data_IF_796861773628
#
_entry.id   IF_796861773628
#
_cell.length_a   1.000
_cell.length_b   1.000
_cell.length_c   1.000
_cell.angle_alpha   90.00
_cell.angle_beta   90.00
_cell.angle_gamma   90.00
#
_symmetry.space_group_name_H-M   'P 1'
#
loop_
_entity.id
_entity.type
_entity.pdbx_description
1 polymer ?
#
# COMPACT_ATOMS: atom_id res chain seq x y z
N UNK A 1 5.89 12.20 15.33
CA UNK A 1 5.05 12.81 14.37
C UNK A 1 6.11 13.23 13.38
N UNK A 2 7.48 13.23 13.72
CA UNK A 2 8.83 13.73 12.50
C UNK A 2 9.00 12.72 11.98
N UNK A 3 9.22 11.37 12.33
CA UNK A 3 9.46 10.16 11.62
C UNK A 3 8.25 9.82 10.44
N UNK A 4 6.91 10.07 11.17
CA UNK A 4 5.86 9.76 9.94
C UNK A 4 6.11 10.44 8.59
N UNK A 5 6.43 11.93 9.02
CA UNK A 5 6.49 12.89 7.39
C UNK A 5 8.12 12.37 7.13
N UNK A 6 8.75 12.22 7.56
CA UNK A 6 10.06 11.56 6.72
C UNK A 6 9.96 10.13 6.35
N UNK A 7 9.27 9.59 6.51
CA UNK A 7 8.86 8.32 6.21
C UNK A 7 7.76 8.24 5.09
N UNK A 8 7.26 8.87 4.82
CA UNK A 8 6.11 9.14 3.59
C UNK A 8 7.46 10.12 2.14
N UNK A 9 8.12 11.03 2.64
CA UNK A 9 8.49 11.96 2.08
C UNK A 9 10.01 10.54 1.43
N UNK A 10 10.39 9.72 2.69
CA UNK A 10 11.57 8.73 1.74
C UNK A 10 10.55 7.95 0.57
N UNK A 11 9.13 7.09 1.01
CA UNK A 11 8.68 6.26 -0.18
C UNK A 11 8.26 7.38 -1.58
N UNK A 12 8.06 8.65 -1.35
CA UNK A 12 8.41 9.06 -2.52
C UNK A 12 9.94 9.43 -3.15
N UNK A 13 10.57 9.29 -2.62
CA UNK A 13 12.34 9.40 -2.94
C UNK A 13 12.51 8.04 -4.01
N UNK A 14 11.87 7.03 -3.23
CA UNK A 14 12.29 5.58 -3.86
C UNK A 14 11.41 5.32 -5.12
N UNK A 15 10.36 6.43 -5.11
CA UNK A 15 9.57 6.39 -6.41
C UNK A 15 10.20 6.97 -7.84
N UNK A 16 11.14 7.96 -7.59
CA UNK A 16 12.02 8.23 -8.13
C UNK A 16 12.63 7.78 -8.79
N UNK A 17 13.26 6.86 -8.77
CA UNK A 17 14.21 5.90 -9.00
C UNK A 17 13.94 5.64 -10.85
N UNK A 18 15.57 5.69 -11.41
CA UNK A 18 15.60 5.56 -12.92
C UNK A 18 15.62 3.79 -13.44
N UNK A 19 15.35 2.81 -12.63
CA UNK A 19 15.20 1.71 -13.24
C UNK A 19 13.89 1.55 -14.30
N UNK A 20 13.60 0.35 -15.50
CA UNK A 20 12.90 0.24 -16.18
C UNK A 20 11.56 0.09 -15.87
N UNK A 21 12.06 -0.97 -14.17
CA UNK A 21 10.17 -0.93 -13.51
C UNK A 21 9.45 0.88 -13.26
N UNK A 22 10.15 1.81 -13.14
CA UNK A 22 9.52 3.24 -12.73
C UNK A 22 9.44 3.76 -14.21
N UNK A 23 9.72 3.53 -15.24
CA UNK A 23 9.04 4.22 -16.46
C UNK A 23 7.86 3.37 -17.27
N UNK A 24 7.61 2.11 -16.84
CA UNK A 24 6.07 1.38 -16.90
C UNK A 24 4.91 2.68 -16.21
N UNK A 25 3.96 2.64 -17.70
CA UNK A 25 2.68 3.22 -17.18
C UNK A 25 2.17 3.10 -16.11
N UNK A 26 1.69 3.73 -15.19
CA UNK A 26 0.53 3.68 -13.11
C UNK A 26 -0.30 3.09 -13.90
N UNK A 27 -1.28 2.96 -15.35
CA UNK A 27 -2.23 2.41 -15.68
C UNK A 27 -2.07 0.74 -15.54
N UNK A 28 -0.93 0.29 -16.03
CA UNK A 28 -0.42 -0.91 -15.70
C UNK A 28 0.02 -1.84 -14.54
N UNK A 29 0.47 -0.65 -13.70
CA UNK A 29 1.22 -0.87 -12.65
C UNK A 29 -0.08 -1.64 -11.65
N UNK A 30 -0.94 -0.11 -12.10
CA UNK A 30 -2.43 -0.72 -11.18
C UNK A 30 -3.59 -1.56 -11.64
N UNK A 31 -3.40 -2.04 -12.74
CA UNK A 31 -4.23 -3.36 -13.23
C UNK A 31 -3.56 -4.58 -12.72
N UNK A 32 -2.38 -4.83 -13.18
CA UNK A 32 -1.46 -5.69 -12.78
C UNK A 32 -1.41 -5.90 -10.86
N UNK A 33 -1.82 -4.87 -10.33
CA UNK A 33 -1.84 -5.35 -8.77
C UNK A 33 -3.31 -5.35 -8.49
N UNK A 34 -4.17 -5.04 -9.13
CA UNK A 34 -5.79 -5.26 -9.38
C UNK A 34 -5.86 -6.61 -9.18
N UNK A 35 -5.53 -7.04 -10.38
CA UNK A 35 -5.14 -8.76 -11.12
C UNK A 35 -4.68 -9.18 -9.39
N UNK A 36 -3.12 -9.16 -9.00
CA UNK A 36 -2.92 -9.69 -8.03
C UNK A 36 -3.31 -10.01 -7.08
N UNK A 37 -4.39 -9.02 -6.55
CA UNK A 37 -5.37 -8.79 -5.06
C UNK A 37 -6.38 -9.50 -5.58
N UNK A 38 -7.33 -9.41 -6.58
CA UNK A 38 -8.30 -10.54 -6.98
C UNK A 38 -7.71 -11.92 -6.92
N UNK A 39 -6.66 -12.52 -7.30
CA UNK A 39 -6.07 -13.98 -7.50
C UNK A 39 -5.79 -13.76 -5.82
N UNK A 40 -5.17 -13.26 -5.01
CA UNK A 40 -4.94 -13.51 -4.03
C UNK A 40 -6.22 -13.59 -2.75
N UNK A 41 -7.55 -12.73 -3.07
CA UNK A 41 -8.32 -12.85 -2.23
C UNK A 41 -9.04 -13.89 -3.03
N UNK A 42 -9.44 -13.90 -3.63
CA UNK A 42 -9.82 -15.61 -4.47
C UNK A 42 -9.51 -17.18 -3.91
N UNK A 43 -8.88 -17.33 -3.04
CA UNK A 43 -8.49 -18.55 -3.20
C UNK A 43 -9.21 -18.67 -1.64
N UNK A 44 -10.22 -19.85 -1.16
CA UNK A 44 -10.43 -20.68 0.02
C UNK A 44 -9.67 -20.49 0.95
N UNK A 45 -10.20 -19.85 2.18
CA UNK A 45 -9.46 -19.46 3.23
C UNK A 45 -8.90 -21.10 4.07
N UNK A 46 -9.39 -21.93 3.66
CA UNK A 46 -8.72 -23.06 4.24
C UNK A 46 -7.37 -23.83 4.03
N UNK A 47 -6.91 -22.87 2.19
CA UNK A 47 -5.62 -23.48 1.61
C UNK A 47 -4.76 -22.53 2.03
N UNK A 48 -3.83 -23.06 2.17
CA UNK A 48 -2.03 -22.51 2.79
C UNK A 48 -1.14 -22.40 1.68
N UNK A 49 -1.37 -23.23 1.27
CA UNK A 49 -0.60 -24.14 0.18
C UNK A 49 -0.33 -23.53 -1.26
N UNK A 50 -1.33 -22.89 -1.37
CA UNK A 50 -1.82 -22.30 -2.95
C UNK A 50 -1.28 -20.51 -2.56
N UNK A 51 -1.73 -20.10 -1.58
CA UNK A 51 -1.00 -18.70 -1.03
C UNK A 51 0.53 -18.51 -1.23
N UNK A 52 1.68 -19.35 -0.60
CA UNK A 52 2.83 -19.61 -0.98
C UNK A 52 3.69 -19.33 -2.55
N UNK A 53 3.09 -19.94 -3.59
CA UNK A 53 3.92 -18.89 -4.32
C UNK A 53 3.71 -17.28 -4.95
N UNK A 54 2.31 -17.03 -4.51
CA UNK A 54 2.11 -15.34 -4.50
C UNK A 54 3.51 -14.65 -3.92
N UNK A 55 3.38 -15.19 -2.70
CA UNK A 55 4.82 -14.21 -2.42
C UNK A 55 6.00 -13.71 -3.38
N UNK A 56 6.30 -14.72 -4.50
CA UNK A 56 7.25 -14.39 -5.28
C UNK A 56 7.08 -13.08 -6.05
N UNK A 57 6.24 -12.96 -6.52
CA UNK A 57 5.53 -11.91 -7.40
C UNK A 57 6.11 -10.24 -6.53
N UNK A 58 5.59 -9.97 -5.75
CA UNK A 58 5.57 -9.03 -4.26
C UNK A 58 7.26 -8.77 -4.36
N UNK A 59 8.10 -9.95 -4.48
CA UNK A 59 9.05 -10.20 -4.02
C UNK A 59 10.24 -9.80 -5.44
N UNK A 60 9.47 -10.49 -6.56
CA UNK A 60 10.01 -10.11 -7.77
C UNK A 60 10.07 -8.65 -8.09
N UNK A 61 8.42 -7.97 -7.94
CA UNK A 61 8.55 -6.55 -8.05
C UNK A 61 9.82 -5.81 -7.27
N UNK A 62 9.52 -5.54 -6.24
CA UNK A 62 10.80 -4.77 -5.05
C UNK A 62 12.14 -4.99 -5.77
N UNK A 63 12.61 -6.70 -6.16
CA UNK A 63 13.76 -6.39 -6.82
C UNK A 63 14.10 -5.95 -8.05
N UNK A 64 13.13 -5.66 -8.77
CA UNK A 64 12.92 -5.40 -10.47
C UNK A 64 13.14 -3.58 -10.06
N UNK A 65 12.24 -3.41 -8.95
CA UNK A 65 12.27 -1.87 -8.59
C UNK A 65 13.47 -1.19 -7.79
N UNK A 66 13.99 -2.39 -7.50
CA UNK A 66 15.80 -1.77 -6.55
C UNK A 66 15.28 -1.28 -5.61
N UNK A 67 14.04 -1.62 -4.58
CA UNK A 67 13.45 -1.18 -3.44
C UNK A 67 14.00 -2.02 -2.41
N UNK A 68 14.02 -1.49 -1.19
CA UNK A 68 15.25 -2.15 -0.24
C UNK A 68 13.99 -3.22 0.53
N UNK A 69 14.29 -4.14 -0.09
CA UNK A 69 13.42 -5.43 0.69
C UNK A 69 13.00 -5.19 2.35
N UNK A 70 14.07 -5.59 3.11
CA UNK A 70 14.10 -5.00 4.69
C UNK A 70 13.36 -4.25 4.71
N UNK A 71 13.38 -2.96 3.86
CA UNK A 71 11.91 -1.58 4.67
C UNK A 71 10.83 -1.98 4.46
N UNK A 72 10.40 -2.76 3.32
CA UNK A 72 8.86 -2.98 3.28
C UNK A 72 9.02 -3.82 3.64
N UNK A 73 9.41 -4.82 4.29
CA UNK A 73 8.87 -6.17 5.17
C UNK A 73 8.72 -5.77 6.30
N UNK A 74 9.73 -5.11 6.87
CA UNK A 74 10.01 -4.39 8.38
C UNK A 74 8.09 -3.38 8.60
N UNK A 75 7.34 -2.19 7.41
CA UNK A 75 6.84 -1.80 7.46
C UNK A 75 5.69 -2.95 7.27
N UNK A 76 5.59 -4.12 6.67
CA UNK A 76 4.29 -4.62 6.64
C UNK A 76 4.41 -5.56 8.23
N UNK A 77 5.26 -5.78 8.69
CA UNK A 77 5.47 -6.41 10.14
C UNK A 77 4.72 -5.65 10.65
N UNK A 78 5.27 -4.56 10.83
CA UNK A 78 4.21 -3.66 11.71
C UNK A 78 3.38 -3.15 11.92
N UNK A 79 2.20 -3.71 10.54
CA UNK A 79 0.66 -3.72 10.81
C UNK A 79 0.41 -5.16 10.96
N UNK A 80 1.40 -6.01 11.01
CA UNK A 80 0.90 -7.29 10.70
C UNK A 80 -0.08 -7.80 12.71
N UNK A 81 0.30 -7.03 13.64
CA UNK A 81 -0.49 -6.92 14.93
C UNK A 81 -2.22 -6.74 15.02
N UNK A 82 -2.63 -5.73 13.93
CA UNK A 82 -3.62 -5.75 13.14
C UNK A 82 -4.44 -6.88 13.11
N UNK A 83 -3.84 -7.68 11.78
CA UNK A 83 -3.88 -8.76 11.21
C UNK A 83 -4.30 -9.87 12.03
N UNK A 84 -2.87 -9.90 13.01
CA UNK A 84 -2.95 -10.90 14.31
C UNK A 84 -4.36 -10.87 14.68
N UNK A 85 -4.81 -9.50 14.99
CA UNK A 85 -5.99 -9.27 15.99
C UNK A 85 -7.18 -9.87 15.45
N UNK A 86 -7.36 -9.79 14.34
CA UNK A 86 -8.78 -9.86 13.04
C UNK A 86 -8.95 -11.38 13.30
N UNK A 87 -7.43 -11.88 13.18
CA UNK A 87 -8.05 -13.16 12.58
C UNK A 87 -7.82 -14.64 13.86
N UNK A 88 -7.31 -13.82 15.18
CA UNK A 88 -7.67 -14.54 16.67
C UNK A 88 -8.98 -14.94 16.89
N UNK A 89 -9.93 -14.21 16.58
CA UNK A 89 -11.34 -14.77 16.46
C UNK A 89 -12.01 -15.77 16.03
N UNK A 90 -10.69 -16.12 14.79
CA UNK A 90 -11.34 -17.50 14.26
C UNK A 90 -10.99 -18.86 15.08
N UNK A 91 -9.92 -18.65 15.97
CA UNK A 91 -9.93 -20.29 16.26
C UNK A 91 -10.63 -20.54 17.82
N UNK A 92 -11.16 -19.22 18.07
CA UNK A 92 -12.13 -19.45 19.25
C UNK A 92 -13.34 -19.81 18.41
N UNK A 93 -13.99 -19.24 17.52
CA UNK A 93 -15.09 -19.76 16.88
C UNK A 93 -15.50 -20.85 16.21
N UNK A 94 -14.20 -21.12 15.60
CA UNK A 94 -14.25 -22.76 14.48
C UNK A 94 -13.68 -23.59 15.59
N UNK A 95 -13.79 -24.73 16.06
CA UNK A 95 -13.41 -25.54 17.06
C UNK A 95 -13.41 -27.11 16.14
N UNK A 96 -13.83 -27.02 14.84
CA UNK A 96 -14.06 -28.28 14.36
C UNK A 96 -12.63 -28.78 14.09
N UNK A 97 -12.44 -30.49 14.46
CA UNK A 97 -11.20 -30.85 14.30
C UNK A 97 -11.05 -31.03 12.48
N UNK A 98 -9.70 -30.39 11.92
CA UNK A 98 -9.63 -30.49 10.45
C UNK A 98 -8.48 -31.89 10.06
N UNK A 99 -8.25 -32.79 11.32
CA UNK A 99 -7.15 -33.83 10.85
C UNK A 99 -6.00 -33.52 12.22
N UNK A 100 -4.93 -34.65 12.30
CA UNK A 100 -3.67 -34.51 12.80
C UNK A 100 -2.31 -34.26 12.18
N UNK A 101 -1.81 -33.31 12.39
CA UNK A 101 -0.36 -32.81 11.96
C UNK A 101 0.20 -33.04 13.31
N UNK A 102 1.50 -33.93 13.21
CA UNK A 102 2.69 -34.53 13.87
C UNK A 102 1.69 -34.65 15.38
N UNK A 103 0.97 -35.01 15.34
CA UNK A 103 0.48 -35.56 16.34
C UNK A 103 -0.48 -34.16 17.28
N UNK A 104 -0.60 -32.89 16.84
CA UNK A 104 -1.41 -32.37 17.27
C UNK A 104 -2.69 -32.15 16.44
N UNK A 105 -3.74 -31.98 17.70
CA UNK A 105 -4.74 -31.74 16.71
C UNK A 105 -5.32 -30.37 15.86
N UNK A 106 -5.18 -29.96 14.85
CA UNK A 106 -5.10 -28.69 14.02
C UNK A 106 -6.38 -28.63 14.02
N UNK A 107 -6.96 -27.33 14.20
CA UNK A 107 -8.27 -27.07 14.47
C UNK A 107 -8.37 -26.23 13.25
N UNK A 108 -9.68 -26.23 12.99
CA UNK A 108 -10.27 -25.28 11.25
C UNK A 108 -9.76 -24.08 11.26
N UNK A 109 -10.07 -23.46 12.38
CA UNK A 109 -9.85 -22.05 13.06
C UNK A 109 -8.21 -21.73 12.82
N UNK A 110 -7.19 -22.61 13.05
CA UNK A 110 -5.85 -22.40 13.11
C UNK A 110 -5.52 -21.80 11.70
N UNK A 111 -5.75 -23.06 11.00
CA UNK A 111 -5.54 -23.21 9.64
C UNK A 111 -6.20 -21.58 9.04
N UNK A 112 -7.31 -21.24 9.01
CA UNK A 112 -7.97 -20.15 8.80
C UNK A 112 -7.38 -18.99 9.04
N UNK A 113 -6.89 -18.50 10.49
CA UNK A 113 -6.01 -17.87 10.77
C UNK A 113 -4.51 -17.25 10.29
N UNK A 114 -3.87 -18.72 10.33
CA UNK A 114 -2.90 -18.88 9.46
C UNK A 114 -3.15 -17.89 8.12
N UNK A 115 -4.00 -18.32 7.50
CA UNK A 115 -4.41 -18.13 6.17
C UNK A 115 -4.91 -16.60 6.20
N UNK A 116 -5.76 -15.85 6.86
CA UNK A 116 -6.41 -15.08 6.66
C UNK A 116 -4.93 -13.64 7.10
N UNK A 117 -3.65 -14.42 8.03
CA UNK A 117 -2.35 -13.68 8.71
C UNK A 117 -1.77 -13.17 7.04
N UNK A 118 -1.55 -14.62 6.03
CA UNK A 118 -0.52 -14.59 4.93
C UNK A 118 -1.44 -14.07 3.88
N UNK A 119 -2.98 -13.75 3.81
CA UNK A 119 -3.02 -12.60 2.93
C UNK A 119 -2.96 -11.56 3.60
N UNK A 120 -3.44 -10.89 4.87
CA UNK A 120 -2.93 -9.35 4.93
C UNK A 120 -1.96 -9.13 4.57
N UNK A 121 -0.86 -10.34 5.13
CA UNK A 121 0.65 -10.18 4.81
C UNK A 121 0.56 -9.47 3.18
N UNK A 122 0.21 -10.51 2.30
CA UNK A 122 0.39 -10.51 1.04
C UNK A 122 -0.14 -8.76 0.24
N UNK A 123 -1.32 -8.53 1.18
CA UNK A 123 -2.11 -6.99 0.31
C UNK A 123 -1.46 -6.68 0.65
N UNK A 124 -1.03 -6.27 2.23
CA UNK A 124 0.16 -5.19 2.65
C UNK A 124 1.11 -4.66 1.90
N UNK A 125 1.80 -5.71 1.91
CA UNK A 125 2.85 -5.56 0.79
C UNK A 125 3.28 -5.19 -0.52
N UNK A 126 1.98 -6.11 -1.40
CA UNK A 126 1.69 -5.53 -2.82
C UNK A 126 1.39 -4.49 -2.71
N UNK A 127 0.59 -3.71 -1.87
CA UNK A 127 0.23 -2.28 -1.48
C UNK A 127 1.49 -1.04 -1.75
N UNK A 128 2.16 -1.76 -0.27
CA UNK A 128 3.50 -1.09 -0.52
C UNK A 128 4.23 -0.71 -1.35
N UNK A 129 4.56 -1.93 -2.01
CA UNK A 129 5.13 -2.20 -3.66
C UNK A 129 4.49 -1.35 -4.38
N UNK A 130 3.80 -1.52 -4.85
CA UNK A 130 3.14 -0.27 -6.00
C UNK A 130 3.06 1.12 -5.65
N UNK A 131 2.81 1.35 -4.58
CA UNK A 131 2.90 2.86 -3.77
C UNK A 131 4.54 2.83 -4.13
N UNK A 132 5.17 2.59 -3.56
CA UNK A 132 6.32 2.46 -3.51
C UNK A 132 7.21 2.47 -5.36
N UNK A 133 6.92 1.80 -5.82
CA UNK A 133 7.42 1.92 -7.27
C UNK A 133 6.61 3.07 -8.21
N UNK A 134 5.78 3.30 -8.02
CA UNK A 134 4.68 3.88 -8.72
C UNK A 134 4.95 5.60 -8.17
N UNK A 135 4.89 5.60 -7.08
CA UNK A 135 4.55 7.49 -6.49
C UNK A 135 3.10 7.80 -6.09
N UNK A 136 2.68 8.46 -5.57
CA UNK A 136 1.55 9.37 -5.75
C UNK A 136 1.05 10.14 -6.64
N UNK A 137 1.84 10.61 -7.35
CA UNK A 137 1.35 11.93 -8.16
C UNK A 137 1.13 10.64 -9.78
N UNK A 138 1.73 10.08 -10.15
CA UNK A 138 2.16 9.27 -11.22
C UNK A 138 0.53 8.27 -11.19
N UNK A 139 0.24 7.37 -9.81
CA UNK A 139 -0.73 6.69 -9.32
C UNK A 139 -2.17 7.93 -9.58
N UNK A 140 -2.43 8.85 -9.15
CA UNK A 140 -3.22 9.48 -9.57
C UNK A 140 -3.31 9.92 -11.13
N UNK A 141 -2.37 10.00 -11.41
CA UNK A 141 -2.68 9.99 -13.16
C UNK A 141 -2.79 8.73 -13.63
N UNK A 142 -2.74 7.63 -13.14
CA UNK A 142 -3.30 6.45 -14.23
C UNK A 142 -4.87 6.07 -13.62
N UNK A 143 -5.10 6.54 -12.24
CA UNK A 143 -6.65 6.46 -11.88
C UNK A 143 -7.49 7.66 -12.78
N UNK A 144 -7.15 8.61 -12.82
CA UNK A 144 -7.65 9.36 -13.93
C UNK A 144 -8.18 8.60 -15.32
N UNK A 145 -6.99 8.26 -15.60
CA UNK A 145 -6.46 7.63 -17.12
C UNK A 145 -7.39 6.05 -17.09
N UNK A 146 -7.77 5.66 -16.09
CA UNK A 146 -8.75 4.07 -15.75
C UNK A 146 -10.33 4.67 -15.69
N UNK A 147 -10.37 5.74 -15.52
CA UNK A 147 -12.20 6.41 -15.53
C UNK A 147 -12.29 6.91 -13.99
N UNK A 148 -11.37 7.63 -13.25
CA UNK A 148 -11.60 8.28 -12.04
C UNK A 148 -11.94 9.39 -12.56
N UNK A 149 -12.91 9.70 -11.39
CA UNK A 149 -13.78 11.42 -11.92
C UNK A 149 -12.95 12.46 -11.36
N UNK A 150 -12.59 13.52 -12.06
CA UNK A 150 -11.42 14.47 -12.12
C UNK A 150 -11.74 14.85 -10.71
N UNK A 151 -12.89 15.23 -10.61
CA UNK A 151 -13.10 15.69 -8.81
C UNK A 151 -12.74 14.93 -7.71
N UNK A 152 -12.37 14.04 -7.37
CA UNK A 152 -11.85 13.05 -7.16
C UNK A 152 -10.00 12.96 -7.04
N UNK A 153 -9.62 13.33 -8.10
CA UNK A 153 -8.44 12.99 -8.60
C UNK A 153 -7.68 14.35 -7.78
N UNK A 154 -8.31 15.50 -8.41
CA UNK A 154 -7.93 16.79 -8.00
C UNK A 154 -7.70 16.89 -6.36
N UNK A 155 -8.86 16.65 -6.06
CA UNK A 155 -8.94 16.22 -4.48
C UNK A 155 -8.01 15.71 -3.75
N UNK A 156 -7.79 14.54 -4.25
CA UNK A 156 -6.27 13.44 -3.59
C UNK A 156 -4.87 14.65 -4.05
N UNK A 157 -5.04 14.86 -5.38
CA UNK A 157 -3.57 15.59 -4.98
C UNK A 157 -3.51 16.85 -4.33
N UNK A 158 -4.35 17.52 -4.04
CA UNK A 158 -4.75 18.90 -2.95
C UNK A 158 -4.03 18.10 -1.61
N UNK A 159 -5.12 17.03 -1.14
CA UNK A 159 -4.76 15.98 0.06
C UNK A 159 -3.46 15.88 0.12
N UNK A 160 -3.04 15.69 -0.62
CA UNK A 160 -1.45 15.00 -0.84
C UNK A 160 0.01 16.15 -0.62
N UNK A 161 -0.41 17.38 -1.15
CA UNK A 161 0.23 18.38 -1.05
C UNK A 161 -0.05 18.92 0.10
N UNK A 162 -1.00 19.59 0.63
CA UNK A 162 -1.50 20.00 1.35
C UNK A 162 -1.08 19.27 2.82
N UNK A 163 -0.73 18.25 3.06
CA UNK A 163 -0.88 17.20 4.22
C UNK A 163 0.72 17.13 4.45
N UNK A 164 1.47 17.35 3.61
CA UNK A 164 2.99 17.58 3.76
C UNK A 164 3.05 19.23 4.57
N UNK A 165 2.44 20.50 3.68
CA UNK A 165 2.35 21.66 4.62
C UNK A 165 1.81 21.77 5.74
N UNK A 166 0.99 21.32 5.62
CA UNK A 166 0.39 20.97 7.45
C UNK A 166 1.07 20.71 8.50
N UNK A 167 1.69 19.35 7.69
CA UNK A 167 2.62 18.69 8.31
C UNK A 167 3.62 19.74 9.17
N UNK A 168 4.43 20.47 8.51
CA UNK A 168 5.94 21.40 8.31
C UNK A 168 5.01 22.56 9.11
N UNK A 169 3.78 23.15 8.77
CA UNK A 169 3.30 24.44 9.72
C UNK A 169 2.82 23.77 11.66
N UNK A 170 2.20 22.52 11.60
CA UNK A 170 2.48 22.05 13.02
C UNK A 170 3.35 21.78 13.81
N UNK A 171 4.83 21.14 12.82
CA UNK A 171 6.07 20.92 13.37
C UNK A 171 6.38 22.42 14.04
N UNK A 172 6.04 23.51 12.94
CA UNK A 172 7.22 24.97 13.21
C UNK A 172 6.06 25.70 15.12
N UNK A 173 5.16 25.37 14.37
CA UNK A 173 3.86 25.73 15.87
C UNK A 173 4.54 24.86 17.10
N UNK A 174 4.89 23.78 16.73
CA UNK A 174 5.13 22.72 17.91
C UNK A 174 6.95 22.70 18.62
N UNK A 175 7.15 23.47 17.61
CA UNK A 175 8.64 24.24 18.08
C UNK A 175 8.77 25.83 19.24
N UNK A 176 7.85 26.41 17.95
CA UNK A 176 7.67 27.52 18.80
C UNK A 176 7.05 27.30 20.10
N UNK A 177 6.02 26.56 20.20
CA UNK A 177 5.80 26.31 21.83
C UNK A 177 6.89 25.61 22.70
N UNK A 178 7.59 25.00 22.64
CA UNK A 178 8.71 24.16 23.09
C UNK A 178 9.82 25.71 23.76
N UNK A 179 10.44 26.07 22.31
CA UNK A 179 10.91 27.55 22.51
C UNK A 179 10.14 28.32 23.85
N UNK A 180 9.16 28.44 23.71
CA UNK A 180 8.56 29.79 25.04
C UNK A 180 8.42 29.27 26.02
N UNK A 181 8.25 27.48 26.45
CA UNK A 181 7.81 27.11 27.82
C UNK A 181 9.43 26.58 28.35
N UNK A 182 10.85 26.72 27.44
CA UNK A 182 12.24 26.67 28.20
C UNK A 182 12.46 25.40 28.32
N UNK A 183 11.88 24.20 28.14
CA UNK A 183 11.69 23.00 28.98
C UNK A 183 11.77 22.00 27.88
N UNK A 184 12.27 20.80 28.21
CA UNK A 184 11.87 19.12 27.15
C UNK A 184 10.54 18.63 28.08
N UNK A 185 9.50 19.39 28.72
CA UNK A 185 8.46 18.80 28.97
C UNK A 185 7.62 18.03 27.94
N UNK A 186 6.60 17.20 28.76
CA UNK A 186 5.62 16.52 27.95
C UNK A 186 4.91 17.88 27.75
N UNK A 187 4.06 18.06 26.03
CA UNK A 187 3.15 18.85 25.55
C UNK A 187 1.64 18.25 26.32
N UNK A 188 0.71 19.24 27.41
CA UNK A 188 -0.30 19.05 27.75
C UNK A 188 -1.31 18.93 26.90
N UNK A 189 -2.22 18.17 27.07
CA UNK A 189 -3.54 17.81 26.19
C UNK A 189 -4.07 18.86 25.65
N UNK A 190 -4.25 19.68 26.83
CA UNK A 190 -5.06 21.25 26.86
C UNK A 190 -4.18 22.08 25.91
N UNK A 191 -2.85 21.91 25.40
CA UNK A 191 -2.00 22.55 24.35
C UNK A 191 -2.32 22.01 23.17
N UNK A 192 -2.78 21.03 22.94
CA UNK A 192 -2.68 19.80 21.91
C UNK A 192 -3.99 19.90 21.31
N UNK A 193 -5.25 20.63 22.22
CA UNK A 193 -6.21 20.91 22.06
C UNK A 193 -6.73 22.29 21.00
N UNK A 194 -5.78 23.08 21.58
CA UNK A 194 -5.74 24.69 21.09
C UNK A 194 -4.68 24.63 20.02
N UNK A 195 -3.48 24.36 19.75
CA UNK A 195 -2.83 24.02 18.62
C UNK A 195 -3.35 23.35 17.12
N UNK A 196 -4.26 22.48 17.68
CA UNK A 196 -5.07 21.65 16.47
C UNK A 196 -6.35 22.79 16.11
N UNK A 197 -6.98 23.19 17.02
CA UNK A 197 -7.62 24.12 16.73
C UNK A 197 -6.86 25.45 15.58
N UNK A 198 -6.06 25.77 16.03
CA UNK A 198 -5.34 27.11 15.60
C UNK A 198 -4.68 26.54 13.92
N UNK A 199 -4.76 25.48 13.75
CA UNK A 199 -4.35 24.90 12.58
C UNK A 199 -5.19 24.90 11.94
N UNK A 200 -6.48 24.00 12.02
CA UNK A 200 -7.62 24.55 11.42
C UNK A 200 -7.91 25.48 10.74
N UNK A 201 -8.42 26.40 12.11
CA UNK A 201 -8.91 27.55 11.70
C UNK A 201 -7.48 28.40 10.32
N UNK A 202 -6.13 28.11 10.60
CA UNK A 202 -5.18 28.30 9.24
C UNK A 202 -5.64 27.52 7.82
N UNK A 203 -5.81 26.18 8.18
CA UNK A 203 -6.15 25.71 7.19
C UNK A 203 -7.30 26.09 6.03
N UNK A 204 -8.47 26.90 6.91
CA UNK A 204 -9.54 27.22 6.76
C UNK A 204 -9.59 28.47 5.80
N UNK A 205 -8.57 29.54 6.40
CA UNK A 205 -8.48 30.78 5.64
C UNK A 205 -7.52 30.53 4.53
N UNK A 206 -6.46 29.60 4.49
CA UNK A 206 -5.57 28.78 3.30
C UNK A 206 -6.59 28.14 2.35
N UNK A 207 -7.44 27.58 2.38
CA UNK A 207 -8.68 26.70 1.73
C UNK A 207 -9.41 28.01 0.72
N UNK A 208 -10.12 28.81 1.65
CA UNK A 208 -10.78 29.86 0.87
C UNK A 208 -9.35 30.71 -0.36
N UNK A 209 -8.21 30.94 0.40
CA UNK A 209 -7.19 31.94 -0.78
C UNK A 209 -7.07 30.99 -2.05
N UNK A 210 -6.63 29.69 -1.33
CA UNK A 210 -6.58 28.93 -2.60
C UNK A 210 -7.76 28.56 -3.80
N UNK A 211 -9.34 28.30 -3.52
CA UNK A 211 -10.56 28.06 -4.18
C UNK A 211 -10.08 29.99 -4.96
N UNK A 212 -10.21 30.86 -4.14
CA UNK A 212 -10.23 31.88 -4.77
C UNK A 212 -9.42 32.42 -6.04
N UNK A 213 -7.77 31.79 -5.95
CA UNK A 213 -7.05 31.78 -6.94
C UNK A 213 -7.24 30.65 -7.90
N UNK A 214 -7.66 29.60 -7.77
CA UNK A 214 -8.31 28.59 -8.66
C UNK A 214 -9.48 29.31 -9.42
N UNK A 215 -10.53 29.84 -9.03
CA UNK A 215 -11.59 30.59 -9.76
C UNK A 215 -11.05 31.57 -10.81
N UNK A 216 -9.94 32.57 -10.35
CA UNK A 216 -9.20 33.60 -11.54
C UNK A 216 -8.92 33.04 -12.19
N UNK A 217 -7.83 31.51 -11.97
CA UNK A 217 -7.62 31.04 -12.82
C UNK A 217 -8.59 30.18 -14.05
N UNK A 218 -9.56 30.31 -13.71
CA UNK A 218 -10.58 29.81 -15.02
C UNK A 218 -11.37 28.66 -14.40
N UNK A 219 -10.91 28.32 -13.04
CA UNK A 219 -11.68 27.17 -12.16
C UNK A 219 -12.27 26.24 -12.74
N UNK A 220 -11.38 25.32 -13.71
CA UNK A 220 -11.51 24.49 -14.73
C UNK A 220 -9.77 23.57 -14.21
N UNK A 221 -9.37 22.67 -13.98
CA UNK A 221 -8.35 21.60 -13.13
C UNK A 221 -7.17 22.20 -13.44
N UNK A 222 -6.41 22.20 -12.09
CA UNK A 222 -4.85 22.29 -11.48
C UNK A 222 -4.34 21.49 -12.71
N UNK A 223 -4.01 22.02 -13.35
CA UNK A 223 -2.99 20.98 -14.80
C UNK A 223 -1.93 20.12 -14.06
N UNK A 224 -1.90 19.85 -12.35
CA UNK A 224 -1.13 19.42 -11.89
C UNK A 224 -1.06 17.51 -12.47
N UNK A 225 -2.17 17.16 -13.54
CA UNK A 225 -2.15 15.95 -13.61
C UNK A 225 -1.62 15.78 -14.82
N UNK A 226 -0.66 16.07 -15.80
CA UNK A 226 -0.93 16.64 -17.58
C UNK A 226 -0.10 16.59 -18.19
N UNK A 227 0.66 15.42 -17.86
CA UNK A 227 1.78 14.37 -18.65
C UNK A 227 1.14 13.25 -18.61
N UNK A 228 0.31 12.79 -20.49
CA UNK A 228 -0.05 11.23 -20.50
C UNK A 228 1.44 10.77 -20.87
N UNK A 229 1.35 9.67 -19.80
CA UNK A 229 2.05 8.45 -19.55
C UNK A 229 2.11 7.96 -21.51
N UNK A 230 4.08 7.60 -21.82
CA UNK A 230 3.94 7.07 -22.87
C UNK A 230 3.48 5.32 -22.51
N UNK A 231 2.53 4.86 -23.50
CA UNK A 231 2.27 3.62 -23.28
C UNK A 231 3.41 3.32 -24.24
N UNK A 232 4.48 2.50 -23.64
CA UNK A 232 5.04 1.62 -24.07
C UNK A 232 4.97 0.04 -24.42
N UNK A 233 5.10 -0.17 -25.80
CA UNK A 233 4.64 -1.68 -26.14
C UNK A 233 5.12 -2.54 -25.40
N UNK A 234 6.28 -2.94 -24.88
CA UNK A 234 6.95 -2.91 -23.89
C UNK A 234 6.62 -3.42 -22.59
N UNK A 235 6.14 -2.05 -22.52
CA UNK A 235 4.86 -2.03 -20.55
C UNK A 235 4.15 -2.86 -20.88
N UNK A 236 2.96 -2.62 -21.93
CA UNK A 236 1.79 -3.20 -21.97
C UNK A 236 2.55 -4.75 -22.01
N UNK A 237 3.27 -5.22 -23.04
CA UNK A 237 3.73 -6.96 -23.05
C UNK A 237 3.97 -7.10 -21.55
N UNK A 238 4.97 -6.49 -20.75
CA UNK A 238 5.16 -6.98 -19.20
C UNK A 238 4.28 -7.19 -18.93
N UNK A 239 3.01 -6.43 -18.90
CA UNK A 239 2.27 -6.07 -17.57
C UNK A 239 0.60 -7.34 -17.70
N UNK A 240 0.97 -7.54 -19.55
CA UNK A 240 0.17 -8.47 -19.62
C UNK A 240 0.79 -9.93 -19.11
N UNK A 241 1.99 -10.74 -19.35
CA UNK A 241 2.85 -11.49 -19.18
C UNK A 241 2.77 -11.66 -17.64
N UNK A 242 2.83 -10.10 -17.13
CA UNK A 242 2.50 -10.49 -15.16
C UNK A 242 1.47 -10.96 -14.83
N UNK A 243 0.07 -10.12 -15.55
CA UNK A 243 -1.20 -10.56 -15.27
C UNK A 243 -1.18 -12.47 -15.44
N UNK A 244 -0.51 -12.76 -16.89
CA UNK A 244 -1.19 -14.28 -17.22
C UNK A 244 -0.46 -15.12 -16.28
N UNK A 245 0.94 -15.00 -15.63
CA UNK A 245 1.53 -15.57 -15.33
C UNK A 245 0.82 -15.77 -13.40
N UNK A 246 0.19 -14.82 -12.96
CA UNK A 246 -0.37 -14.58 -11.71
C UNK A 246 -1.80 -15.49 -12.00
N UNK A 247 -2.15 -15.46 -13.22
CA UNK A 247 -3.61 -16.10 -13.52
C UNK A 247 -3.40 -17.66 -13.51
N UNK A 248 -2.49 -18.25 -14.36
CA UNK A 248 -1.27 -19.26 -14.13
C UNK A 248 -1.20 -19.80 -13.08
N UNK A 249 -0.42 -19.74 -11.97
CA UNK A 249 -0.46 -19.52 -10.79
C UNK A 249 -1.73 -20.45 -9.98
N UNK A 250 -2.89 -18.88 -10.40
CA UNK A 250 -4.31 -19.27 -9.97
C UNK A 250 -4.44 -20.55 -10.31
N UNK A 251 -4.91 -20.67 -11.52
CA UNK A 251 -5.14 -22.08 -12.18
C UNK A 251 -4.63 -23.44 -12.12
N UNK A 252 -3.53 -23.30 -11.99
CA UNK A 252 -2.47 -24.18 -11.90
C UNK A 252 -2.28 -24.72 -10.17
N UNK A 253 -2.97 -25.36 -9.32
CA UNK A 253 -2.31 -25.44 -7.63
C UNK A 253 -0.92 -25.76 -7.41
N UNK A 254 0.25 -24.97 -8.30
CA UNK A 254 1.37 -24.99 -8.62
C UNK A 254 2.25 -26.36 -7.75
N UNK A 255 1.94 -25.59 -6.32
CA UNK A 255 2.81 -26.12 -4.81
C UNK A 255 1.77 -27.86 -4.94
N UNK A 256 0.54 -28.23 -5.11
CA UNK A 256 0.18 -29.42 -5.47
C UNK A 256 0.92 -30.56 -5.96
N UNK A 257 1.33 -29.41 -7.95
CA UNK A 257 1.59 -30.44 -8.62
C UNK A 257 3.80 -30.42 -8.36
N UNK A 258 4.18 -29.28 -7.62
CA UNK A 258 5.44 -29.73 -7.06
C UNK A 258 5.67 -30.83 -6.19
N UNK A 259 4.85 -31.07 -5.35
CA UNK A 259 4.55 -31.66 -4.27
C UNK A 259 4.06 -33.01 -4.55
N UNK A 260 3.70 -33.67 -5.76
CA UNK A 260 3.18 -34.59 -6.45
C UNK A 260 4.43 -34.94 -7.51
N UNK A 261 5.24 -34.17 -7.94
CA UNK A 261 6.42 -34.50 -8.70
C UNK A 261 7.77 -34.57 -7.92
N UNK A 262 7.74 -33.61 -6.69
CA UNK A 262 8.58 -34.51 -5.48
C UNK A 262 8.15 -35.63 -4.80
N UNK A 263 7.03 -36.50 -4.80
CA UNK A 263 6.79 -37.74 -4.36
C UNK A 263 7.40 -38.54 -5.48
N UNK A 264 7.15 -38.28 -6.69
CA UNK A 264 7.44 -38.90 -7.68
C UNK A 264 8.60 -39.05 -8.06
N UNK A 265 9.61 -38.21 -7.25
CA UNK A 265 11.25 -38.23 -7.96
C UNK A 265 11.86 -39.32 -6.47
N UNK A 266 10.96 -39.31 -5.45
CA UNK A 266 11.35 -39.70 -4.10
C UNK A 266 10.68 -41.39 -3.82
N UNK A 267 9.85 -41.98 -4.82
CA UNK A 267 9.38 -42.95 -5.01
C UNK A 267 10.23 -43.77 -6.02
#
# INVERSE_FOLDING_TARGET
FTDAARQFRQMDRFSCGNTGFHRLDARIKIGAFLVFQICVLSWPPQEITGLLPFFLFPVCVIRMAGLPLGYLLKRTLWLLPVAVMIGLFNPLVDRTPAGEWFGIPVTQGIISFISITLRCMLTILGAFTLLASTGFAPLCRGLRQLGAPRILITLLAFLYRYAFILMDEFQNMLMAFRSRRGGSGSVPLSTWGAMTGQLLLRTFGRAERIYQAVLCRGGEDPEFVSAPGVITMRGVAGGILFCALVILFRCFNVTMLAGQCARSLLS
#
